data_IF_392575302479
#
_entry.id   IF_392575302479
#
_cell.length_a   1.000
_cell.length_b   1.000
_cell.length_c   1.000
_cell.angle_alpha   90.00
_cell.angle_beta   90.00
_cell.angle_gamma   90.00
#
_symmetry.space_group_name_H-M   'P 1'
#
loop_
_entity.id
_entity.type
_entity.pdbx_description
1 polymer ?
#
# COMPACT_ATOMS: atom_id res chain seq x y z
N UNK A 1 -16.71 -11.55 -0.51
CA UNK A 1 -16.23 -11.07 -1.96
C UNK A 1 -14.79 -11.56 -2.10
N UNK A 2 -14.18 -11.79 -2.90
CA UNK A 2 -12.27 -11.84 -2.94
C UNK A 2 -11.77 -11.09 -3.94
N UNK A 3 -11.09 -10.00 -3.15
CA UNK A 3 -10.46 -8.42 -3.87
C UNK A 3 -9.76 -9.42 -5.08
N UNK A 4 -9.50 -8.82 -6.34
CA UNK A 4 -8.18 -8.58 -6.77
C UNK A 4 -6.73 -8.46 -6.60
N UNK A 5 -5.44 -9.37 -6.23
CA UNK A 5 -4.73 -8.97 -5.72
C UNK A 5 -3.36 -8.97 -7.36
N UNK A 6 -2.81 -7.16 -6.76
CA UNK A 6 -2.04 -6.69 -7.63
C UNK A 6 -0.61 -6.83 -7.51
N UNK A 7 0.15 -7.37 -7.84
CA UNK A 7 1.78 -7.59 -7.55
C UNK A 7 2.75 -6.75 -8.67
N UNK A 8 3.37 -5.50 -8.00
CA UNK A 8 3.97 -5.39 -9.53
C UNK A 8 5.29 -4.81 -8.74
N UNK A 9 6.25 -5.99 -9.43
CA UNK A 9 7.90 -6.67 -9.21
C UNK A 9 8.92 -6.75 -10.50
N UNK A 10 9.80 -6.44 -9.49
CA UNK A 10 11.58 -6.11 -10.39
C UNK A 10 12.12 -6.50 -9.94
N UNK A 11 13.46 -7.07 -10.22
CA UNK A 11 14.67 -7.35 -9.48
C UNK A 11 15.83 -6.52 -9.51
N UNK A 12 15.41 -5.23 -10.41
CA UNK A 12 15.79 -4.13 -10.63
C UNK A 12 15.45 -2.81 -9.55
N UNK A 13 16.22 -1.51 -9.07
CA UNK A 13 16.12 -0.66 -8.31
C UNK A 13 15.94 0.45 -9.70
N UNK A 14 15.15 1.19 -8.55
CA UNK A 14 14.91 2.56 -9.67
C UNK A 14 14.30 2.14 -10.74
N UNK A 15 13.07 1.31 -11.14
CA UNK A 15 12.54 1.33 -12.20
C UNK A 15 11.31 1.70 -11.97
N UNK A 16 10.40 2.61 -10.98
CA UNK A 16 8.91 3.09 -11.08
C UNK A 16 8.54 2.29 -9.83
N UNK A 17 8.94 0.69 -9.53
CA UNK A 17 7.87 -0.04 -8.99
C UNK A 17 6.72 0.05 -7.94
N UNK A 18 7.36 1.09 -6.86
CA UNK A 18 6.79 1.71 -5.66
C UNK A 18 6.03 3.45 -6.66
N UNK A 19 6.35 3.40 -7.40
CA UNK A 19 5.59 4.89 -7.58
C UNK A 19 4.75 4.84 -8.70
N UNK A 20 5.10 3.43 -9.85
CA UNK A 20 3.28 2.99 -10.50
C UNK A 20 2.68 2.34 -9.13
N UNK A 21 2.78 1.73 -8.26
CA UNK A 21 2.24 1.26 -7.60
C UNK A 21 1.15 1.75 -6.52
N UNK A 22 1.35 3.04 -6.35
CA UNK A 22 1.07 4.42 -5.04
C UNK A 22 0.35 4.88 -5.90
N UNK A 23 0.70 5.08 -7.23
CA UNK A 23 -0.53 5.73 -8.34
C UNK A 23 -1.52 5.00 -9.18
N UNK A 24 -1.39 3.92 -9.05
CA UNK A 24 -2.66 2.81 -9.49
C UNK A 24 -3.19 3.02 -8.28
N UNK A 25 -2.86 2.93 -6.72
CA UNK A 25 -3.97 2.56 -5.87
C UNK A 25 -4.23 4.13 -5.49
N UNK A 26 -3.79 5.14 -5.55
CA UNK A 26 -4.47 6.66 -5.76
C UNK A 26 -5.33 6.50 -6.81
N UNK A 27 -5.50 6.40 -8.28
CA UNK A 27 -6.35 6.28 -9.39
C UNK A 27 -7.72 5.36 -9.53
N UNK A 28 -7.29 4.07 -8.47
CA UNK A 28 -8.21 3.50 -8.23
C UNK A 28 -9.26 3.83 -7.09
N UNK A 29 -8.43 4.43 -6.55
CA UNK A 29 -8.97 4.56 -5.39
C UNK A 29 -10.16 6.28 -5.42
N UNK A 30 -9.30 6.87 -6.20
CA UNK A 30 -10.15 8.02 -6.16
C UNK A 30 -11.77 8.14 -6.62
N UNK A 31 -12.61 8.80 -5.75
CA UNK A 31 -13.89 8.62 -5.98
C UNK A 31 -14.32 9.72 -7.23
N UNK A 32 -13.51 10.11 -7.96
CA UNK A 32 -14.10 10.78 -8.64
C UNK A 32 -13.17 9.94 -10.39
N UNK A 33 -12.54 9.31 -10.01
CA UNK A 33 -12.30 8.03 -11.06
C UNK A 33 -12.82 7.07 -11.27
N UNK A 34 -12.19 5.69 -10.45
CA UNK A 34 -12.87 4.53 -10.51
C UNK A 34 -13.14 3.74 -9.33
N UNK A 35 -12.98 4.68 -8.26
CA UNK A 35 -14.13 4.49 -7.10
C UNK A 35 -14.26 3.55 -6.18
N UNK A 36 -12.80 2.79 -6.34
CA UNK A 36 -12.55 0.99 -6.03
C UNK A 36 -12.18 1.51 -4.08
N UNK A 37 -12.34 -0.04 -3.57
CA UNK A 37 -12.00 0.18 -2.02
C UNK A 37 -10.64 -0.94 -2.35
N UNK A 38 -9.37 0.40 -1.95
CA UNK A 38 -8.01 -0.55 -2.12
C UNK A 38 -7.58 -0.61 -1.07
N UNK A 39 -6.60 -1.61 -1.43
CA UNK A 39 -5.51 -2.22 0.22
C UNK A 39 -4.53 -1.67 -0.47
N UNK A 40 -3.97 -0.97 0.28
CA UNK A 40 -2.42 -0.90 -0.03
C UNK A 40 -1.13 -1.46 0.62
N UNK A 41 -0.42 -2.51 0.53
CA UNK A 41 0.29 -2.91 1.06
C UNK A 41 1.79 -2.95 1.10
N UNK A 42 2.58 -1.90 1.33
CA UNK A 42 3.96 -1.90 1.51
C UNK A 42 4.60 -2.57 2.44
N UNK A 43 5.40 -3.75 1.54
CA UNK A 43 6.36 -4.64 2.62
C UNK A 43 7.79 -4.33 1.92
N UNK A 44 8.39 -3.41 2.11
CA UNK A 44 9.68 -3.17 1.77
C UNK A 44 9.83 -2.32 2.71
N UNK A 45 11.41 -3.04 3.38
CA UNK A 45 11.94 -2.34 4.87
C UNK A 45 12.06 -0.33 4.29
N UNK A 46 11.76 -0.42 3.41
CA UNK A 46 12.48 1.12 2.91
C UNK A 46 10.94 2.16 3.10
N UNK A 47 10.26 1.58 3.13
CA UNK A 47 8.59 2.18 3.61
C UNK A 47 8.19 3.44 2.52
N UNK A 48 8.97 3.14 1.42
CA UNK A 48 8.94 4.69 0.58
C UNK A 48 7.08 4.32 0.47
N UNK A 49 6.24 3.45 -0.03
CA UNK A 49 4.75 4.06 -0.06
C UNK A 49 4.56 4.09 0.75
N UNK A 50 4.51 3.90 2.43
CA UNK A 50 3.92 4.20 3.69
C UNK A 50 4.67 5.88 3.29
N UNK A 51 5.47 6.38 2.98
CA UNK A 51 6.13 7.38 3.32
C UNK A 51 5.41 8.55 2.38
N UNK A 52 5.17 8.16 1.00
CA UNK A 52 4.26 8.58 0.00
C UNK A 52 2.90 8.97 0.28
N UNK A 53 1.97 7.82 0.83
CA UNK A 53 1.00 7.57 1.54
C UNK A 53 1.01 8.81 2.49
N UNK A 54 1.94 8.91 3.57
CA UNK A 54 1.53 9.97 4.19
C UNK A 54 1.63 11.41 4.13
N UNK A 55 2.48 11.55 3.11
CA UNK A 55 2.80 12.79 2.45
C UNK A 55 1.52 13.07 1.84
N UNK A 56 0.81 12.70 0.64
CA UNK A 56 -0.44 12.47 -0.14
C UNK A 56 -1.43 12.90 1.15
N UNK A 57 -2.01 12.04 1.51
CA UNK A 57 -3.15 12.32 3.19
C UNK A 57 -2.89 12.54 4.07
N UNK A 58 -1.92 13.08 4.71
CA UNK A 58 -1.61 14.04 5.63
C UNK A 58 -0.99 12.64 6.40
N UNK A 59 -0.64 12.94 8.29
CA UNK A 59 -0.62 12.10 9.22
C UNK A 59 -1.24 11.04 9.36
N UNK A 60 -0.96 9.93 8.80
CA UNK A 60 -2.04 8.73 9.37
C UNK A 60 -1.58 7.89 9.72
N UNK A 61 -2.35 7.14 11.81
CA UNK A 61 -1.87 6.70 12.45
C UNK A 61 -1.72 4.71 12.00
N UNK A 62 -0.57 4.78 11.72
CA UNK A 62 -0.54 3.27 11.62
C UNK A 62 -0.78 2.08 12.74
N UNK A 63 -1.35 1.36 13.23
CA UNK A 63 -1.51 0.83 14.76
C UNK A 63 -0.84 -0.18 14.96
N UNK A 64 -0.64 -0.87 13.73
CA UNK A 64 0.48 -2.35 13.53
C UNK A 64 1.26 -1.99 12.77
N UNK A 65 2.40 -2.28 12.94
CA UNK A 65 3.78 -2.69 11.71
C UNK A 65 3.14 -3.89 10.87
N UNK A 66 3.90 -3.92 9.76
CA UNK A 66 3.30 -5.25 9.11
C UNK A 66 4.14 -6.50 9.40
N UNK A 67 5.26 -6.57 10.12
CA UNK A 67 6.33 -7.61 10.76
C UNK A 67 5.23 -7.66 12.03
N UNK A 68 4.54 -7.12 12.50
CA UNK A 68 3.51 -7.07 14.04
C UNK A 68 2.13 -8.41 13.22
N UNK A 69 1.69 -7.71 12.03
CA UNK A 69 0.51 -8.94 11.46
C UNK A 69 1.15 -10.03 10.82
N UNK A 70 2.11 -10.45 10.05
CA UNK A 70 2.75 -11.30 10.23
C UNK A 70 3.12 -12.47 11.48
N UNK A 71 3.11 -11.65 12.28
CA UNK A 71 3.83 -12.38 13.56
C UNK A 71 2.52 -13.19 14.20
N UNK A 72 1.36 -12.25 14.04
CA UNK A 72 -0.09 -12.63 14.57
C UNK A 72 -0.75 -12.83 14.06
N UNK A 73 -0.15 -13.45 12.36
CA UNK A 73 -1.24 -14.16 11.38
C UNK A 73 -2.55 -13.67 11.07
N UNK A 74 -2.51 -12.07 11.53
CA UNK A 74 -3.86 -11.41 11.47
C UNK A 74 -3.15 -9.70 10.88
N UNK A 75 -3.87 -9.27 9.50
CA UNK A 75 -4.05 -7.53 9.38
C UNK A 75 -5.00 -7.04 9.95
N UNK A 76 -5.65 -7.98 11.11
CA UNK A 76 -7.09 -7.41 11.66
C UNK A 76 -7.00 -6.02 12.32
N UNK A 77 -5.48 -5.69 13.65
CA UNK A 77 -5.30 -4.82 13.90
C UNK A 77 -4.29 -3.67 13.11
N UNK A 78 -4.07 -3.75 11.78
CA UNK A 78 -3.20 -2.81 10.84
C UNK A 78 -4.24 -2.08 10.03
N UNK A 79 -5.39 -1.84 10.22
CA UNK A 79 -6.46 -1.26 9.62
C UNK A 79 -7.63 -0.27 10.37
#
# INVERSE_FOLDING_TARGET
MMGKIIVLTNLKGGVGKTTDTDMMAIVAAKKSLFNKKVLLIDVDLQANTTSNMTRTFGTVEYPQSFTKAVQSGTLNQAI
#
